data_IF_995486643780
#
_entry.id   IF_995486643780
#
_cell.length_a   1.000
_cell.length_b   1.000
_cell.length_c   1.000
_cell.angle_alpha   90.00
_cell.angle_beta   90.00
_cell.angle_gamma   90.00
#
_symmetry.space_group_name_H-M   'P 1'
#
loop_
_entity.id
_entity.type
_entity.pdbx_description
1 polymer ?
#
# COMPACT_ATOMS: atom_id res chain seq x y z
N UNK A 1 -23.92 16.35 -13.03
CA UNK A 1 -22.47 15.73 -13.70
C UNK A 1 -22.54 14.66 -13.33
N UNK A 2 -22.49 13.49 -14.12
CA UNK A 2 -22.67 11.79 -13.31
C UNK A 2 -21.28 11.55 -12.63
N UNK A 3 -21.69 10.71 -11.57
CA UNK A 3 -20.57 10.70 -10.86
C UNK A 3 -19.32 9.64 -11.57
N UNK A 4 -18.61 10.18 -11.34
CA UNK A 4 -16.91 8.86 -11.70
C UNK A 4 -17.65 7.34 -10.44
N UNK A 5 -17.35 5.95 -11.43
CA UNK A 5 -17.53 5.14 -10.84
C UNK A 5 -16.21 4.30 -10.44
N UNK A 6 -16.05 4.15 -9.04
CA UNK A 6 -15.51 3.86 -8.62
C UNK A 6 -15.49 2.53 -8.09
N UNK A 7 -14.51 1.22 -8.11
CA UNK A 7 -14.05 -0.01 -7.45
C UNK A 7 -13.17 0.29 -6.38
N UNK A 8 -13.19 -0.10 -4.94
CA UNK A 8 -12.40 -0.42 -4.18
C UNK A 8 -12.65 -2.02 -3.58
N UNK A 9 -11.43 -2.37 -4.18
CA UNK A 9 -11.14 -3.77 -3.44
C UNK A 9 -10.46 -4.32 -2.55
N UNK A 10 -10.83 -4.56 -1.56
CA UNK A 10 -10.17 -4.54 -0.17
C UNK A 10 -10.44 -3.81 0.72
N UNK A 11 -11.43 -3.17 0.31
CA UNK A 11 -11.96 -2.10 1.08
C UNK A 11 -12.20 -2.00 3.09
N UNK A 12 -12.43 -2.83 3.38
CA UNK A 12 -12.38 -3.44 4.51
C UNK A 12 -11.30 -3.15 5.63
N UNK A 13 -9.82 -3.44 4.84
CA UNK A 13 -8.73 -2.98 5.02
C UNK A 13 -8.65 -1.78 5.44
N UNK A 14 -7.01 -1.17 6.24
CA UNK A 14 -6.79 0.08 6.87
C UNK A 14 -7.03 1.32 5.53
N UNK A 15 -5.84 0.87 4.44
CA UNK A 15 -6.27 1.51 3.27
C UNK A 15 -7.54 1.84 2.94
N UNK A 16 -8.53 0.57 2.85
CA UNK A 16 -9.47 0.69 1.84
C UNK A 16 -10.50 1.67 2.58
N UNK A 17 -10.68 1.25 4.06
CA UNK A 17 -11.35 2.33 4.55
C UNK A 17 -10.54 3.57 4.71
N UNK A 18 -9.27 4.02 4.73
CA UNK A 18 -9.18 5.56 4.89
C UNK A 18 -9.36 5.80 3.37
N UNK A 19 -9.34 5.17 2.45
CA UNK A 19 -9.29 5.59 0.75
C UNK A 19 -11.20 5.81 0.78
N UNK A 20 -12.27 4.92 0.61
CA UNK A 20 -13.40 5.15 0.94
C UNK A 20 -13.49 7.02 1.43
N UNK A 21 -13.09 7.17 2.77
CA UNK A 21 -13.45 8.35 3.66
C UNK A 21 -13.03 9.32 2.72
N UNK A 22 -11.80 9.16 2.37
CA UNK A 22 -10.90 10.49 1.14
C UNK A 22 -11.64 10.53 -0.21
N UNK A 23 -11.83 9.42 -0.64
CA UNK A 23 -13.31 9.73 -1.65
C UNK A 23 -14.66 10.48 -1.48
N UNK A 24 -15.03 9.61 -0.58
CA UNK A 24 -16.65 10.45 0.45
C UNK A 24 -16.42 12.00 0.32
N UNK A 25 -15.01 12.17 1.11
CA UNK A 25 -15.05 14.03 1.31
C UNK A 25 -15.17 14.46 0.09
N UNK A 26 -14.02 13.85 -0.52
CA UNK A 26 -13.55 14.74 -2.18
C UNK A 26 -15.66 14.85 -2.93
N UNK A 27 -16.13 13.90 -2.84
CA UNK A 27 -17.42 13.96 -3.92
C UNK A 27 -17.36 13.19 -5.07
N UNK A 28 -18.41 13.32 -5.71
CA UNK A 28 -18.46 13.26 -7.06
C UNK A 28 -18.43 11.70 -7.49
N UNK A 29 -17.97 10.90 -6.91
CA UNK A 29 -18.13 9.38 -6.75
C UNK A 29 -19.02 8.52 -6.55
N UNK A 30 -19.18 7.80 -7.28
CA UNK A 30 -20.18 6.86 -6.79
C UNK A 30 -19.03 5.03 -6.55
N UNK A 31 -19.01 4.88 -5.02
CA UNK A 31 -18.08 4.34 -4.81
C UNK A 31 -19.08 2.82 -4.37
N UNK A 32 -18.10 1.51 -5.31
CA UNK A 32 -18.06 -0.01 -5.17
C UNK A 32 -17.32 -0.48 -3.95
N UNK A 33 -17.71 -1.05 -3.34
CA UNK A 33 -16.65 -1.66 -2.36
C UNK A 33 -16.16 -3.51 -2.92
N UNK A 34 -15.37 -3.99 -2.30
CA UNK A 34 -15.32 -5.69 -2.58
C UNK A 34 -14.12 -6.08 -1.67
N UNK A 35 -15.08 -7.07 -1.21
CA UNK A 35 -14.34 -7.53 0.07
C UNK A 35 -14.40 -8.64 0.63
N UNK A 36 -13.26 -9.85 1.49
CA UNK A 36 -13.61 -11.10 1.90
C UNK A 36 -15.04 -10.30 3.23
N UNK A 37 -15.06 -9.60 4.31
CA UNK A 37 -15.20 -9.46 4.89
C UNK A 37 -16.76 -8.44 5.29
N UNK A 38 -17.73 -8.76 5.83
CA UNK A 38 -18.24 -8.01 6.08
C UNK A 38 -17.92 -6.35 5.86
N UNK A 39 -19.05 -5.45 5.07
CA UNK A 39 -18.53 -3.97 5.31
C UNK A 39 -18.94 -2.95 6.34
N UNK A 40 -17.47 -2.92 7.02
CA UNK A 40 -17.46 -1.88 8.13
C UNK A 40 -18.76 -0.85 8.33
N UNK A 41 -19.59 -0.94 9.59
CA UNK A 41 -20.39 0.49 9.91
C UNK A 41 -19.60 1.52 9.69
N UNK A 42 -18.52 2.08 9.76
CA UNK A 42 -17.90 3.43 9.78
C UNK A 42 -18.16 3.83 8.33
N UNK A 43 -17.40 2.78 7.49
CA UNK A 43 -18.22 3.36 5.70
C UNK A 43 -19.13 3.04 5.01
N UNK A 44 -19.87 1.92 5.62
CA UNK A 44 -21.30 1.55 5.13
C UNK A 44 -22.22 2.48 4.84
N UNK A 45 -22.38 3.78 4.96
CA UNK A 45 -23.02 4.97 4.39
C UNK A 45 -22.32 5.99 2.91
N UNK A 46 -20.76 5.43 3.16
CA UNK A 46 -20.20 6.00 2.33
C UNK A 46 -20.23 5.44 0.98
N UNK A 47 -20.53 3.88 0.68
CA UNK A 47 -20.84 3.22 -0.45
C UNK A 47 -22.04 2.72 -0.74
N UNK A 48 -21.92 3.33 -1.97
CA UNK A 48 -23.52 2.39 -2.93
C UNK A 48 -23.62 1.05 -2.92
N UNK A 49 -22.61 0.17 -2.70
CA UNK A 49 -23.01 -0.99 -3.43
C UNK A 49 -21.46 -2.23 -2.69
N UNK A 50 -21.65 -3.22 -1.68
CA UNK A 50 -21.00 -3.83 -1.38
C UNK A 50 -20.74 -5.22 -1.66
N UNK A 51 -19.59 -6.16 -2.54
CA UNK A 51 -19.30 -7.39 -3.19
C UNK A 51 -19.13 -7.95 -1.95
N UNK A 52 -19.32 -8.38 -1.32
CA UNK A 52 -19.00 -9.64 0.00
C UNK A 52 -18.11 -10.52 -1.07
N UNK A 53 -17.18 -11.56 -0.74
CA UNK A 53 -16.34 -12.74 -1.00
C UNK A 53 -15.31 -12.76 -1.85
N UNK A 54 -14.86 -13.45 -1.96
CA UNK A 54 -13.29 -13.91 -2.60
C UNK A 54 -13.18 -13.49 -3.94
N UNK A 55 -12.60 -12.50 -4.04
CA UNK A 55 -12.05 -11.92 -5.91
C UNK A 55 -12.17 -12.97 -6.78
N UNK A 56 -11.13 -13.62 -6.11
CA UNK A 56 -10.68 -14.53 -7.52
C UNK A 56 -11.84 -15.51 -7.76
N UNK A 57 -13.13 -15.91 -7.09
CA UNK A 57 -13.99 -16.71 -7.40
C UNK A 57 -15.51 -15.32 -7.89
N UNK A 58 -15.04 -14.51 -7.62
CA UNK A 58 -16.55 -13.20 -7.94
C UNK A 58 -15.80 -12.48 -8.66
N UNK A 59 -15.33 -12.65 -9.26
CA UNK A 59 -14.50 -11.33 -10.22
C UNK A 59 -15.31 -11.10 -11.70
N UNK A 60 -16.15 -11.82 -11.84
CA UNK A 60 -17.50 -11.93 -13.26
C UNK A 60 -18.37 -10.81 -13.03
N UNK A 61 -18.76 -10.76 -11.54
CA UNK A 61 -19.48 -9.53 -11.06
C UNK A 61 -19.16 -8.00 -11.85
N UNK A 62 -17.98 -7.75 -11.48
CA UNK A 62 -17.82 -6.70 -12.12
C UNK A 62 -17.12 -6.69 -13.51
N UNK A 63 -17.58 -7.55 -14.28
CA UNK A 63 -18.03 -7.38 -15.84
C UNK A 63 -19.32 -6.26 -16.50
N UNK A 64 -19.96 -6.08 -15.34
CA UNK A 64 -21.52 -5.60 -15.67
C UNK A 64 -21.35 -4.39 -15.34
N UNK A 65 -20.28 -3.92 -14.56
CA UNK A 65 -19.93 -2.32 -14.48
C UNK A 65 -19.42 -1.43 -15.09
N UNK A 66 -19.21 -0.29 -15.51
CA UNK A 66 -18.64 0.45 -15.56
C UNK A 66 -17.94 1.30 -15.22
N UNK A 67 -16.49 1.00 -14.23
CA UNK A 67 -16.15 1.57 -13.57
C UNK A 67 -15.41 2.66 -14.70
N UNK A 68 -15.07 3.91 -13.84
CA UNK A 68 -13.74 4.69 -14.48
C UNK A 68 -12.55 4.05 -13.84
N UNK A 69 -12.21 4.07 -12.46
CA UNK A 69 -11.17 3.85 -11.13
C UNK A 69 -11.46 2.75 -10.78
N UNK A 70 -10.04 1.81 -10.64
CA UNK A 70 -9.92 0.54 -10.14
C UNK A 70 -9.00 0.82 -8.86
N UNK A 71 -9.43 1.00 -7.85
CA UNK A 71 -8.60 0.65 -6.54
C UNK A 71 -8.05 -0.55 -5.87
N UNK A 72 -7.12 -1.15 -6.62
CA UNK A 72 -7.07 -2.99 -6.03
C UNK A 72 -6.43 -3.02 -5.10
N UNK A 73 -6.85 -3.29 -3.47
CA UNK A 73 -6.09 -3.07 -2.16
C UNK A 73 -5.93 -4.51 -2.08
N UNK A 74 -6.93 -4.95 -2.48
CA UNK A 74 -7.06 -6.88 -1.90
C UNK A 74 -5.93 -7.60 -2.04
N UNK A 75 -5.35 -7.91 -1.02
CA UNK A 75 -3.69 -8.60 -0.61
C UNK A 75 -4.08 -9.39 0.52
N UNK A 76 -3.04 -10.62 0.64
CA UNK A 76 -2.89 -11.14 1.63
C UNK A 76 -1.22 -10.31 1.79
N UNK A 77 -1.15 -10.06 3.05
CA UNK A 77 0.08 -9.13 3.46
C UNK A 77 1.18 -10.08 4.04
N UNK A 78 2.32 -9.35 4.24
CA UNK A 78 3.89 -10.09 4.19
C UNK A 78 3.45 -11.00 5.00
N UNK A 79 3.34 -11.28 6.60
CA UNK A 79 3.06 -11.94 7.67
C UNK A 79 2.35 -13.40 7.11
N UNK A 80 1.24 -13.40 6.84
CA UNK A 80 0.58 -14.50 6.12
C UNK A 80 0.71 -14.64 4.78
N UNK A 81 1.39 -14.24 4.04
CA UNK A 81 2.05 -14.52 2.65
C UNK A 81 3.49 -15.47 3.21
N UNK A 82 3.92 -15.51 4.05
CA UNK A 82 5.14 -16.49 4.65
C UNK A 82 4.66 -17.80 4.97
N UNK A 83 3.73 -16.93 5.94
CA UNK A 83 2.97 -18.41 6.69
C UNK A 83 2.30 -19.36 5.43
N UNK A 84 1.76 -19.14 4.54
CA UNK A 84 1.17 -19.82 3.53
C UNK A 84 0.95 -19.11 1.91
N UNK A 85 2.53 -19.56 1.50
CA UNK A 85 2.69 -19.00 0.46
C UNK A 85 2.20 -19.29 -0.90
N UNK A 86 1.52 -20.36 -1.17
CA UNK A 86 -0.02 -20.66 -2.39
C UNK A 86 -1.23 -19.86 -2.01
N UNK A 87 -1.58 -19.40 -0.82
CA UNK A 87 -2.77 -18.74 -1.07
C UNK A 87 -2.42 -17.22 -1.32
N UNK A 88 -1.23 -17.25 -0.51
CA UNK A 88 -0.84 -15.38 -0.80
C UNK A 88 -0.40 -15.13 -2.32
N UNK A 89 -0.19 -16.33 -2.81
CA UNK A 89 0.22 -16.21 -4.67
C UNK A 89 -1.60 -16.20 -5.16
N UNK A 90 -2.07 -16.92 -4.55
CA UNK A 90 -3.60 -16.95 -5.49
C UNK A 90 -4.23 -15.90 -5.19
N UNK A 91 -4.44 -15.10 -3.80
CA UNK A 91 -5.40 -13.99 -3.84
C UNK A 91 -4.10 -12.55 -3.88
N UNK A 92 -3.03 -12.71 -4.18
CA UNK A 92 -2.15 -11.57 -4.57
C UNK A 92 -1.90 -11.30 -6.12
N UNK A 93 -1.61 -12.73 -6.91
CA UNK A 93 -1.34 -12.13 -8.11
C UNK A 93 -2.60 -13.02 -9.18
N UNK A 94 -3.23 -13.98 -8.64
CA UNK A 94 -4.68 -14.52 -9.73
C UNK A 94 -5.43 -13.49 -9.41
N UNK A 95 -5.48 -12.99 -8.15
CA UNK A 95 -6.68 -11.62 -7.53
C UNK A 95 -6.40 -10.65 -8.52
N UNK A 96 -5.32 -10.12 -8.67
CA UNK A 96 -4.34 -8.99 -9.79
C UNK A 96 -4.57 -9.05 -10.79
N UNK A 97 -4.35 -10.40 -11.59
CA UNK A 97 -4.32 -10.25 -13.12
C UNK A 97 -5.92 -10.42 -13.61
N UNK A 98 -7.07 -11.34 -12.43
CA UNK A 98 -8.54 -11.31 -12.71
C UNK A 98 -8.77 -9.26 -12.88
N UNK A 99 -8.21 -8.71 -11.94
CA UNK A 99 -8.38 -7.34 -12.16
C UNK A 99 -8.20 -6.86 -12.83
N UNK A 100 -6.43 -6.68 -13.31
CA UNK A 100 -6.24 -6.34 -14.82
C UNK A 100 -6.96 -6.88 -16.12
N UNK A 101 -7.47 -7.94 -16.12
CA UNK A 101 -8.36 -8.61 -17.83
C UNK A 101 -9.43 -7.87 -17.28
N UNK A 102 -10.04 -7.95 -16.19
CA UNK A 102 -11.41 -6.99 -16.23
C UNK A 102 -11.36 -5.82 -16.76
N UNK A 103 -10.50 -4.92 -16.16
CA UNK A 103 -10.59 -3.53 -16.68
C UNK A 103 -10.39 -3.20 -17.94
N UNK A 104 -8.84 -4.51 -18.59
CA UNK A 104 -9.02 -4.27 -19.69
C UNK A 104 -9.57 -4.21 -20.61
N UNK A 105 -10.73 -5.56 -20.14
CA UNK A 105 -11.81 -6.16 -21.07
C UNK A 105 -13.21 -4.54 -21.10
N UNK A 106 -12.84 -3.87 -19.89
CA UNK A 106 -13.70 -2.84 -19.73
C UNK A 106 -13.20 -1.76 -20.75
N UNK A 107 -12.19 -1.31 -20.85
CA UNK A 107 -11.30 -0.30 -21.44
C UNK A 107 -12.07 -0.89 -23.08
N UNK A 108 -11.39 -1.68 -23.64
CA UNK A 108 -11.96 -2.11 -24.94
C UNK A 108 -13.20 -2.20 -25.41
N UNK A 109 -14.66 -2.52 -24.31
CA UNK A 109 -15.72 -2.89 -24.82
C UNK A 109 -16.55 -1.52 -24.88
N UNK A 110 -15.91 -0.53 -23.71
CA UNK A 110 -16.29 1.06 -23.66
C UNK A 110 -15.72 2.14 -24.51
N UNK A 111 -14.91 1.49 -24.84
CA UNK A 111 -13.90 2.82 -25.62
C UNK A 111 -13.20 3.81 -25.15
N UNK A 112 -13.26 3.56 -23.61
CA UNK A 112 -13.00 4.20 -22.71
C UNK A 112 -11.72 4.13 -21.37
N UNK A 113 -10.93 5.06 -20.95
CA UNK A 113 -9.42 4.91 -20.47
C UNK A 113 -10.52 4.48 -18.96
N UNK A 114 -9.87 3.05 -18.39
CA UNK A 114 -10.15 2.58 -17.40
C UNK A 114 -8.58 2.80 -16.80
N UNK A 115 -8.90 3.39 -15.26
CA UNK A 115 -7.04 3.80 -14.40
C UNK A 115 -7.52 2.34 -13.46
N UNK A 116 -6.13 1.57 -13.06
CA UNK A 116 -6.04 0.99 -12.29
C UNK A 116 -4.75 1.43 -11.41
N UNK A 117 -5.09 1.26 -9.76
CA UNK A 117 -3.95 1.78 -9.06
C UNK A 117 -4.07 0.51 -8.48
N UNK A 118 -3.03 0.26 -8.03
CA UNK A 118 -2.01 -0.93 -7.31
C UNK A 118 -0.98 -0.49 -6.51
N UNK A 119 -1.42 -0.58 -5.27
CA UNK A 119 -0.50 -0.52 -4.14
C UNK A 119 -0.03 -1.34 -3.90
N UNK A 120 1.62 -1.35 -4.21
CA UNK A 120 3.04 -2.23 -3.98
C UNK A 120 3.53 -1.80 -2.92
N UNK A 121 4.63 -2.36 -2.82
CA UNK A 121 5.54 -1.98 -1.60
C UNK A 121 7.25 -1.78 -1.68
N UNK A 122 7.65 -1.78 -0.41
CA UNK A 122 9.20 -1.37 -0.28
C UNK A 122 9.91 -2.95 -0.18
N UNK A 123 8.97 -3.64 -0.12
CA UNK A 123 9.24 -5.21 -0.27
C UNK A 123 9.15 -5.65 -1.85
N UNK A 124 8.94 -5.15 -2.23
CA UNK A 124 9.26 -5.48 -3.73
C UNK A 124 10.95 -5.62 -4.46
N UNK A 125 11.72 -4.80 -2.99
CA UNK A 125 13.26 -4.99 -3.23
C UNK A 125 13.80 -5.74 -2.30
N UNK A 126 15.33 -5.80 -2.35
CA UNK A 126 15.69 -7.07 -1.77
C UNK A 126 17.13 -6.77 -1.69
N UNK A 127 17.44 -6.99 -1.13
CA UNK A 127 19.43 -6.55 -0.34
C UNK A 127 19.53 -7.86 0.22
N UNK A 128 20.91 -8.36 -0.15
CA UNK A 128 21.37 -9.94 0.24
C UNK A 128 21.83 -9.74 1.97
N UNK A 129 22.33 -8.56 1.98
CA UNK A 129 23.03 -8.36 3.37
C UNK A 129 22.88 -7.09 3.77
N UNK A 130 22.91 -6.47 5.01
CA UNK A 130 23.67 -5.09 5.48
C UNK A 130 24.46 -3.99 5.07
N UNK A 131 25.55 -4.85 4.38
CA UNK A 131 26.54 -4.26 3.49
C UNK A 131 26.13 -3.70 2.19
N UNK A 132 24.78 -4.19 1.56
CA UNK A 132 24.09 -3.87 0.12
C UNK A 132 23.56 -2.89 0.61
N UNK A 133 22.24 -3.16 1.61
CA UNK A 133 21.48 -2.12 1.65
C UNK A 133 22.00 -0.72 2.68
N UNK A 134 23.05 -0.92 3.59
CA UNK A 134 23.61 0.56 3.48
C UNK A 134 24.31 0.87 2.66
N UNK A 135 25.18 0.73 1.74
CA UNK A 135 25.29 1.24 0.20
C UNK A 135 24.23 1.78 -0.55
N UNK A 136 23.06 1.09 -0.78
CA UNK A 136 22.27 2.00 -1.82
C UNK A 136 21.82 2.95 -1.31
N UNK A 137 21.59 3.40 -0.06
CA UNK A 137 21.23 4.89 0.48
C UNK A 137 19.61 4.58 0.00
N UNK A 138 19.30 6.02 -0.99
CA UNK A 138 18.05 6.08 -1.75
C UNK A 138 17.68 5.57 -2.59
N UNK A 139 17.21 4.57 -2.49
CA UNK A 139 16.94 3.59 -4.02
C UNK A 139 15.41 3.78 -4.98
N UNK A 140 15.99 3.54 -6.13
CA UNK A 140 15.16 3.88 -7.34
C UNK A 140 13.99 3.16 -7.35
N UNK A 141 12.84 2.99 -8.38
CA UNK A 141 11.99 2.04 -9.20
C UNK A 141 12.49 1.22 -9.65
N UNK A 142 13.99 1.11 -10.40
CA UNK A 142 14.67 0.59 -11.23
C UNK A 142 15.53 -0.86 -10.74
N UNK A 143 16.05 -0.48 -9.55
CA UNK A 143 17.02 -0.49 -8.65
C UNK A 143 16.74 -1.75 -8.27
N UNK A 144 17.57 -2.60 -7.34
CA UNK A 144 17.28 -3.92 -6.41
C UNK A 144 16.18 -4.56 -5.90
N UNK A 145 15.40 -4.79 -7.46
CA UNK A 145 14.31 -5.10 -7.94
C UNK A 145 14.46 -6.97 -7.58
N UNK A 146 14.93 -7.53 -6.31
CA UNK A 146 14.77 -8.56 -5.73
C UNK A 146 14.57 -9.54 -4.60
N UNK A 147 13.18 -9.13 -4.50
CA UNK A 147 12.62 -9.38 -3.46
C UNK A 147 13.03 -10.73 -2.59
N UNK A 148 13.47 -10.96 -1.15
CA UNK A 148 13.30 -12.09 -0.84
C UNK A 148 12.23 -12.67 0.10
N UNK A 149 10.94 -11.99 0.03
CA UNK A 149 9.78 -12.69 0.70
C UNK A 149 8.39 -12.89 -0.46
N UNK A 150 7.60 -13.93 -0.41
CA UNK A 150 6.90 -14.06 -0.54
C UNK A 150 5.84 -13.27 -1.47
N UNK A 151 5.33 -12.12 -0.49
CA UNK A 151 4.90 -11.30 -0.77
C UNK A 151 5.74 -10.02 -1.78
N UNK A 152 6.76 -10.16 -1.67
CA UNK A 152 7.75 -8.83 -2.17
C UNK A 152 7.44 -9.43 -3.48
N UNK A 153 7.77 -10.76 -4.08
CA UNK A 153 7.94 -11.59 -5.11
C UNK A 153 6.44 -11.08 -5.82
N UNK A 154 5.15 -11.47 -5.23
CA UNK A 154 3.52 -11.22 -6.10
C UNK A 154 3.29 -9.91 -5.82
N UNK A 155 4.33 -8.53 -5.09
CA UNK A 155 4.09 -7.20 -5.30
C UNK A 155 4.90 -7.14 -6.83
N UNK A 156 6.12 -7.24 -6.80
CA UNK A 156 7.14 -7.40 -8.35
C UNK A 156 6.23 -7.73 -9.37
N UNK A 157 5.93 -8.89 -9.19
CA UNK A 157 5.53 -10.19 -10.20
C UNK A 157 3.87 -9.19 -11.00
N UNK A 158 3.06 -8.72 -9.57
CA UNK A 158 1.69 -7.61 -10.01
C UNK A 158 2.57 -6.68 -10.50
N UNK A 159 3.40 -5.81 -10.60
CA UNK A 159 3.91 -4.35 -11.28
C UNK A 159 3.90 -4.87 -12.61
N UNK A 160 4.95 -6.29 -12.68
CA UNK A 160 5.05 -6.55 -14.40
C UNK A 160 3.90 -6.90 -14.68
N UNK A 161 2.91 -7.27 -14.36
CA UNK A 161 1.48 -7.46 -15.35
C UNK A 161 0.81 -6.61 -15.45
N UNK A 162 0.82 -5.76 -14.24
CA UNK A 162 0.07 -4.55 -14.80
C UNK A 162 0.63 -3.71 -15.49
N UNK A 163 2.08 -3.59 -16.11
CA UNK A 163 2.55 -3.04 -17.38
C UNK A 163 2.21 -4.19 -18.42
N UNK A 164 2.62 -5.09 -18.58
CA UNK A 164 1.70 -5.94 -19.29
C UNK A 164 0.66 -5.81 -20.33
N UNK A 165 -0.41 -5.93 -19.50
CA UNK A 165 -1.78 -5.51 -19.65
C UNK A 165 -1.99 -4.33 -19.97
N UNK A 166 -1.30 -2.96 -19.86
CA UNK A 166 -1.51 -2.05 -20.25
C UNK A 166 -0.80 -1.62 -21.47
N UNK A 167 0.22 -2.44 -21.93
CA UNK A 167 1.37 -1.65 -22.74
C UNK A 167 1.48 -2.93 -23.75
N UNK A 168 1.40 -4.24 -23.91
CA UNK A 168 1.39 -5.25 -24.27
C UNK A 168 1.14 -6.21 -24.51
N UNK A 169 -0.43 -6.26 -23.82
CA UNK A 169 -1.58 -7.27 -24.13
C UNK A 169 -2.34 -7.12 -25.76
N UNK A 170 -2.13 -8.10 -26.48
CA UNK A 170 -2.46 -8.62 -27.84
C UNK A 170 -1.61 -8.59 -28.90
N UNK A 171 -0.57 -8.38 -28.53
CA UNK A 171 0.55 -8.56 -29.59
C UNK A 171 0.98 -10.07 -30.32
N UNK A 172 0.15 -10.47 -30.17
CA UNK A 172 -0.41 -12.13 -30.89
C UNK A 172 -1.24 -11.65 -32.09
N UNK A 173 -1.89 -10.80 -31.86
CA UNK A 173 -2.68 -10.04 -32.96
C UNK A 173 -1.98 -9.43 -34.89
N UNK A 174 -2.15 -10.02 -35.68
CA UNK A 174 -1.74 -9.81 -36.87
C UNK A 174 -1.96 -8.50 -37.42
N UNK A 175 -2.72 -7.87 -37.35
CA UNK A 175 -3.54 -6.33 -37.40
C UNK A 175 -2.86 -5.88 -35.82
N UNK A 176 -2.17 -4.58 -35.83
CA UNK A 176 -2.38 -3.37 -35.20
C UNK A 176 -3.50 -3.46 -33.62
N UNK A 177 -3.31 -4.36 -32.87
CA UNK A 177 -4.68 -4.00 -32.16
C UNK A 177 -3.73 -2.43 -31.83
N UNK A 178 -5.56 -1.79 -31.38
CA UNK A 178 -5.29 -0.22 -30.34
C UNK A 178 -4.56 -0.57 -28.91
N UNK A 179 -3.67 0.72 -28.30
CA UNK A 179 -2.82 -0.11 -27.40
C UNK A 179 -3.99 0.14 -26.13
N UNK A 180 -4.33 -0.96 -25.41
CA UNK A 180 -5.09 -1.08 -24.27
C UNK A 180 -5.43 0.22 -23.69
N UNK A 181 -6.96 0.61 -23.30
CA UNK A 181 -6.69 1.87 -22.90
C UNK A 181 -6.60 1.96 -21.18
N UNK A 182 -6.40 0.47 -21.14
CA UNK A 182 -6.03 0.62 -19.37
C UNK A 182 -4.60 1.44 -19.04
N UNK A 183 -5.07 2.11 -18.36
CA UNK A 183 -4.20 3.33 -17.50
C UNK A 183 -4.00 2.28 -15.73
N UNK A 184 -2.56 1.75 -16.44
CA UNK A 184 -2.12 0.86 -14.93
C UNK A 184 -1.02 1.93 -14.34
N UNK A 185 -1.24 2.61 -12.89
CA UNK A 185 -0.56 2.94 -12.17
C UNK A 185 -0.55 2.15 -10.47
N UNK A 186 1.13 2.10 -10.02
CA UNK A 186 1.52 1.73 -8.70
C UNK A 186 2.02 2.89 -8.35
N UNK A 187 2.17 2.55 -6.54
CA UNK A 187 2.63 3.01 -5.90
C UNK A 187 3.41 2.24 -4.57
N UNK A 188 5.01 2.20 -4.56
CA UNK A 188 5.40 1.27 -3.95
C UNK A 188 5.58 2.16 -2.24
N UNK A 189 4.65 1.54 -1.65
CA UNK A 189 4.25 2.37 -0.36
C UNK A 189 5.73 1.66 0.93
N UNK A 190 6.41 2.25 1.52
CA UNK A 190 6.59 2.60 2.72
C UNK A 190 5.97 1.78 4.10
N UNK A 191 6.71 1.60 5.34
CA UNK A 191 5.57 1.16 6.24
C UNK A 191 4.57 1.99 6.25
N UNK A 192 3.36 1.39 6.53
CA UNK A 192 1.98 2.56 6.53
C UNK A 192 1.31 2.65 8.12
N UNK A 193 1.43 3.55 8.66
CA UNK A 193 1.20 3.97 10.06
C UNK A 193 -0.54 4.40 10.22
N UNK A 194 -1.71 3.85 11.04
CA UNK A 194 -2.65 4.39 11.04
C UNK A 194 -2.61 4.50 12.53
N UNK A 195 -3.30 6.18 12.76
CA UNK A 195 -3.21 6.47 14.27
C UNK A 195 -4.76 5.87 14.52
N UNK A 196 -5.55 5.24 13.72
CA UNK A 196 -6.74 4.77 14.26
C UNK A 196 -7.41 3.17 14.17
N UNK A 197 -6.54 2.66 13.85
CA UNK A 197 -6.10 1.00 14.05
C UNK A 197 -5.00 0.76 14.96
N UNK A 198 -5.56 -0.56 14.98
CA UNK A 198 -4.34 -1.26 16.25
C UNK A 198 -3.42 -2.17 15.39
N UNK A 199 -1.96 -1.99 15.69
CA UNK A 199 -1.19 -3.00 15.15
C UNK A 199 -1.71 -4.01 14.83
N UNK A 200 -1.55 -4.92 13.67
CA UNK A 200 -1.61 -6.96 13.85
C UNK A 200 -1.08 -7.60 13.63
N UNK A 201 0.92 -7.04 13.79
CA UNK A 201 1.85 -8.07 13.55
C UNK A 201 2.54 -8.06 12.57
N UNK A 202 2.20 -7.11 11.45
CA UNK A 202 2.92 -6.63 10.46
C UNK A 202 4.30 -6.72 10.55
N UNK A 203 5.27 -6.92 9.39
CA UNK A 203 6.45 -6.72 9.59
C UNK A 203 7.06 -5.16 10.29
N UNK A 204 6.30 -4.45 9.32
CA UNK A 204 6.69 -3.29 10.07
C UNK A 204 6.18 -2.40 11.29
N UNK A 205 5.20 -3.08 11.84
CA UNK A 205 4.20 -2.79 12.89
C UNK A 205 5.36 -2.75 14.31
N UNK A 206 6.65 -3.21 14.31
CA UNK A 206 7.17 -2.86 15.33
C UNK A 206 7.08 -1.24 15.93
N UNK A 207 7.43 -0.56 15.06
CA UNK A 207 6.97 0.94 15.67
C UNK A 207 5.85 1.31 16.15
N UNK A 208 4.77 1.58 15.97
CA UNK A 208 3.35 1.73 16.24
C UNK A 208 3.26 0.91 17.70
N UNK A 209 3.55 -0.30 17.46
CA UNK A 209 3.39 -1.20 18.57
C UNK A 209 4.26 -1.02 20.29
N UNK A 210 5.29 -0.29 20.07
CA UNK A 210 5.81 0.33 20.89
C UNK A 210 5.28 1.16 21.62
N UNK A 211 4.44 2.19 20.65
CA UNK A 211 3.83 3.41 21.51
C UNK A 211 2.41 2.93 21.80
N UNK A 212 2.07 1.84 21.21
CA UNK A 212 0.35 1.15 21.67
C UNK A 212 0.57 0.64 23.41
N UNK A 213 1.60 -0.18 23.35
CA UNK A 213 2.25 -0.61 24.57
C UNK A 213 2.61 0.66 25.46
N UNK A 214 3.22 1.05 25.29
CA UNK A 214 3.65 2.20 26.31
C UNK A 214 2.83 3.08 27.00
N UNK A 215 1.69 3.78 26.16
CA UNK A 215 0.88 4.16 26.37
C UNK A 215 -0.33 3.44 27.01
N UNK A 216 -0.22 2.05 26.94
CA UNK A 216 -1.04 1.05 27.99
C UNK A 216 0.18 0.69 29.44
N UNK A 217 1.12 1.51 29.36
CA UNK A 217 2.17 1.29 30.48
C UNK A 217 2.64 -0.26 30.32
N UNK A 218 2.35 -1.08 29.03
CA UNK A 218 3.08 -2.64 29.11
C UNK A 218 4.78 -2.45 28.53
N UNK A 219 5.48 -3.51 29.26
CA UNK A 219 6.43 -3.45 28.83
C UNK A 219 6.50 -3.92 26.97
N UNK A 220 7.43 -3.81 26.11
CA UNK A 220 7.50 -3.93 25.06
C UNK A 220 8.59 -4.66 24.54
N UNK A 221 8.91 -5.68 23.85
CA UNK A 221 10.24 -6.29 23.30
C UNK A 221 9.70 -6.26 22.01
N UNK A 222 10.87 -5.99 21.41
CA UNK A 222 11.03 -5.18 19.81
C UNK A 222 12.12 -6.37 19.54
N UNK A 223 11.31 -7.47 17.97
CA UNK A 223 11.92 -8.22 17.38
C UNK A 223 12.75 -7.71 16.37
N UNK A 224 12.81 -6.44 16.05
CA UNK A 224 14.07 -5.81 15.59
C UNK A 224 14.82 -5.03 16.14
N UNK A 225 16.74 -4.93 15.13
CA UNK A 225 17.63 -4.56 16.49
C UNK A 225 17.19 -3.19 16.21
N UNK A 226 17.87 -2.45 17.57
CA UNK A 226 18.16 -0.83 17.52
C UNK A 226 18.01 -0.08 16.66
N UNK A 227 19.18 -0.63 15.57
CA UNK A 227 19.59 0.22 15.02
C UNK A 227 18.70 0.09 13.08
N UNK A 228 17.77 -0.52 13.85
CA UNK A 228 16.97 -1.13 12.15
C UNK A 228 16.02 -0.12 11.47
N UNK A 229 16.33 0.41 9.89
CA UNK A 229 15.99 1.36 9.62
C UNK A 229 15.27 1.09 8.56
N UNK A 230 14.06 1.23 8.12
CA UNK A 230 13.19 1.41 7.16
C UNK A 230 12.17 2.73 6.94
N UNK A 231 11.80 3.34 5.52
CA UNK A 231 10.95 3.88 5.25
C UNK A 231 9.54 3.95 5.88
N UNK A 232 8.71 5.09 6.30
CA UNK A 232 7.20 4.82 7.00
C UNK A 232 6.82 6.00 6.52
N UNK A 233 5.48 6.28 6.61
CA UNK A 233 4.49 6.62 6.08
C UNK A 233 2.96 7.48 6.76
N UNK A 234 2.47 8.11 7.29
CA UNK A 234 1.39 8.60 7.82
C UNK A 234 -0.05 7.80 6.98
N UNK A 235 -1.26 6.94 7.47
CA UNK A 235 -2.12 6.44 6.68
C UNK A 235 -2.51 8.02 5.62
N UNK A 236 -2.76 8.99 6.12
CA UNK A 236 -3.39 9.97 5.42
C UNK A 236 -2.65 10.58 3.77
N UNK A 237 -1.11 10.48 4.19
CA UNK A 237 -0.82 10.66 3.08
C UNK A 237 -0.53 9.67 2.04
N UNK A 238 -0.74 8.32 2.34
CA UNK A 238 -0.84 6.96 1.98
C UNK A 238 -2.30 7.63 0.89
N UNK A 239 -3.40 7.67 1.50
CA UNK A 239 -4.83 7.97 0.52
C UNK A 239 -4.54 9.01 -0.03
N UNK A 240 -3.78 10.60 0.63
CA UNK A 240 -3.38 11.45 -0.62
C UNK A 240 -2.60 11.14 -1.64
N UNK A 241 -1.65 10.12 -1.81
CA UNK A 241 -0.85 9.41 -2.87
C UNK A 241 -1.79 9.27 -3.85
N UNK A 242 -2.83 8.27 -3.18
CA UNK A 242 -3.41 7.45 -4.18
C UNK A 242 -4.19 8.20 -4.85
N UNK A 243 -5.28 9.75 -4.41
CA UNK A 243 -5.61 10.29 -5.30
C UNK A 243 -4.95 11.09 -5.96
N UNK A 244 -3.86 12.04 -5.38
CA UNK A 244 -3.11 12.62 -6.53
C UNK A 244 -2.41 11.76 -7.82
N UNK A 245 -1.88 10.29 -7.87
CA UNK A 245 -1.81 9.69 -8.75
C UNK A 245 -3.02 9.51 -9.19
N UNK A 246 -4.50 8.94 -9.21
CA UNK A 246 -5.40 9.08 -9.89
C UNK A 246 -5.96 10.10 -10.95
N UNK A 247 -5.63 11.32 -10.37
CA UNK A 247 -5.74 12.62 -10.93
C UNK A 247 -4.85 13.11 -11.56
N UNK A 248 -3.26 12.43 -11.43
CA UNK A 248 -2.32 12.85 -12.17
C UNK A 248 -2.92 12.73 -13.88
N UNK A 249 -2.37 12.94 -14.86
CA UNK A 249 -2.52 13.40 -16.14
C UNK A 249 -1.65 12.11 -16.97
N UNK A 250 -2.53 11.60 -17.86
CA UNK A 250 -1.30 10.19 -18.18
C UNK A 250 0.08 10.74 -18.68
N UNK A 251 0.23 11.80 -19.75
CA UNK A 251 0.61 11.74 -20.16
C UNK A 251 2.06 12.83 -19.70
N UNK A 252 1.50 12.72 -18.36
CA UNK A 252 2.98 13.37 -17.58
C UNK A 252 3.91 11.78 -16.82
N UNK A 253 3.29 11.15 -17.20
CA UNK A 253 3.48 9.88 -15.78
C UNK A 253 4.41 9.01 -16.96
N UNK A 254 6.30 9.39 -16.37
CA UNK A 254 7.03 8.22 -17.49
C UNK A 254 6.97 7.18 -17.16
N UNK A 255 6.42 6.76 -15.97
CA UNK A 255 6.45 5.15 -15.56
C UNK A 255 5.37 4.55 -14.89
N UNK A 256 4.91 3.64 -14.80
CA UNK A 256 3.80 3.27 -14.60
C UNK A 256 3.69 2.83 -12.46
N UNK A 257 5.22 2.77 -12.60
CA UNK A 257 5.29 2.61 -10.94
C UNK A 257 6.32 3.58 -10.06
N UNK A 258 6.08 4.04 -8.96
CA UNK A 258 6.19 5.29 -8.01
C UNK A 258 6.65 5.08 -6.89
N UNK A 259 8.08 5.08 -6.84
CA UNK A 259 8.47 5.19 -4.90
C UNK A 259 7.68 6.39 -4.61
N UNK A 260 7.44 6.49 -3.41
CA UNK A 260 6.77 7.63 -2.48
C UNK A 260 7.76 7.45 -1.09
N UNK A 261 7.83 8.88 -0.27
CA UNK A 261 8.46 8.39 0.99
C UNK A 261 7.98 9.62 1.18
N UNK A 262 7.55 10.06 3.12
CA UNK A 262 7.82 10.34 3.88
C UNK A 262 8.86 10.51 4.89
N UNK A 263 9.35 9.93 5.38
CA UNK A 263 10.52 9.46 6.60
C UNK A 263 11.07 8.44 7.00
N UNK A 264 12.19 8.42 7.77
CA UNK A 264 13.12 7.11 7.66
C UNK A 264 13.25 6.60 9.29
N UNK A 265 13.24 5.83 9.85
CA UNK A 265 13.55 5.83 11.31
C UNK A 265 13.79 4.81 11.94
N UNK A 266 14.91 4.58 12.77
CA UNK A 266 15.27 3.52 13.42
C UNK A 266 14.14 3.19 14.39
N UNK A 267 14.63 1.81 14.65
CA UNK A 267 13.67 1.29 15.71
C UNK A 267 13.94 1.79 17.47
N UNK A 268 14.97 2.47 17.26
CA UNK A 268 15.21 3.31 18.46
C UNK A 268 15.05 4.45 18.70
N UNK A 269 14.76 5.21 17.45
CA UNK A 269 14.20 6.51 17.20
C UNK A 269 12.43 6.53 18.11
N UNK A 270 12.13 5.14 17.60
CA UNK A 270 10.63 4.96 17.91
C UNK A 270 10.47 4.61 19.54
N UNK A 271 11.24 3.99 19.84
CA UNK A 271 11.60 4.10 21.34
C UNK A 271 11.99 5.59 21.83
N UNK A 272 12.49 6.02 21.57
CA UNK A 272 12.70 7.60 22.24
C UNK A 272 11.13 8.09 21.90
N UNK A 273 10.89 8.27 20.94
CA UNK A 273 9.67 8.85 20.76
C UNK A 273 8.44 8.44 21.67
N UNK A 274 8.50 6.87 21.96
CA UNK A 274 7.79 6.30 23.21
C UNK A 274 8.01 6.89 24.48
N UNK A 275 9.55 6.77 24.91
CA UNK A 275 9.42 7.53 26.17
C UNK A 275 9.62 9.07 26.59
N UNK A 276 9.85 9.72 24.96
CA UNK A 276 9.58 10.91 25.16
C UNK A 276 8.01 11.46 25.53
N UNK A 277 7.29 10.28 25.15
CA UNK A 277 5.50 10.68 25.18
C UNK A 277 4.82 10.06 26.20
N UNK A 278 5.61 9.03 27.00
CA UNK A 278 5.24 7.82 28.42
C UNK A 278 6.87 7.53 29.12
N UNK A 279 6.71 8.53 29.46
CA UNK A 279 8.34 8.25 30.51
C UNK A 279 8.21 7.08 30.99
N UNK A 280 7.03 6.47 31.74
CA UNK A 280 7.54 5.20 32.18
C UNK A 280 7.12 3.85 31.21
N UNK A 281 7.40 4.24 29.49
CA UNK A 281 7.74 3.05 28.58
C UNK A 281 9.27 2.60 29.32
N UNK A 282 9.12 1.08 29.03
CA UNK A 282 9.86 -0.12 28.85
C UNK A 282 10.24 -0.56 27.26
N UNK A 283 11.65 -0.42 26.73
CA UNK A 283 10.98 -0.90 25.95
C UNK A 283 12.37 -1.73 25.58
N UNK A 284 12.86 -3.18 25.55
CA UNK A 284 13.76 -3.78 25.41
C UNK A 284 14.19 -4.52 23.52
N UNK A 285 15.25 -4.74 23.08
CA UNK A 285 15.29 -4.83 21.81
C UNK A 285 15.89 -7.10 21.78
N UNK A 286 15.14 -7.25 21.29
CA UNK A 286 15.24 -8.94 21.20
C UNK A 286 14.90 -9.78 19.92
N UNK A 287 15.94 -9.40 18.95
CA UNK A 287 16.23 -9.46 17.72
C UNK A 287 15.54 -11.44 17.09
N UNK A 288 14.34 -10.95 16.50
CA UNK A 288 13.64 -12.41 16.03
C UNK A 288 14.36 -12.71 14.69
N UNK A 289 15.54 -13.89 14.52
CA UNK A 289 16.42 -13.86 13.29
C UNK A 289 15.50 -13.83 11.85
N UNK A 290 14.38 -14.37 11.49
CA UNK A 290 13.44 -14.38 11.14
C UNK A 290 13.05 -12.81 10.49
N UNK A 291 12.24 -12.57 11.19
CA UNK A 291 11.57 -10.98 11.18
C UNK A 291 12.82 -10.27 10.76
N UNK A 292 13.55 -9.93 11.46
CA UNK A 292 15.10 -9.02 11.06
C UNK A 292 15.24 -9.48 9.86
N UNK A 293 15.36 -10.37 9.28
CA UNK A 293 16.07 -10.60 7.93
C UNK A 293 15.09 -10.27 6.71
N UNK A 294 13.66 -10.44 6.98
CA UNK A 294 12.82 -9.40 6.53
C UNK A 294 13.13 -8.22 6.31
N UNK A 295 13.08 -7.51 7.56
CA UNK A 295 13.32 -5.91 7.74
C UNK A 295 14.59 -5.58 7.03
N UNK A 296 15.53 -6.44 7.11
CA UNK A 296 17.25 -6.29 6.80
C UNK A 296 16.84 -6.32 5.23
N UNK A 297 16.02 -7.12 4.41
CA UNK A 297 15.78 -7.04 3.28
C UNK A 297 15.33 -5.48 2.12
N UNK A 298 14.55 -5.30 3.26
CA UNK A 298 13.94 -3.49 2.37
C UNK A 298 14.86 -2.49 2.68
N UNK A 299 14.41 -1.20 1.76
CA UNK A 299 15.78 0.19 1.56
C UNK A 299 15.14 0.39 2.81
N UNK A 300 16.42 1.64 3.25
CA UNK A 300 15.90 2.42 4.23
C UNK A 300 15.61 3.69 3.73
N UNK A 301 15.54 3.81 2.94
CA UNK A 301 15.03 5.21 1.82
C UNK A 301 14.67 4.73 0.78
N UNK A 302 13.97 5.59 0.44
CA UNK A 302 13.61 5.76 -1.57
C UNK A 302 13.41 7.12 -2.05
N UNK A 303 13.79 7.09 -3.67
CA UNK A 303 14.40 7.93 -3.99
C UNK A 303 12.94 8.37 -4.86
N UNK A 304 12.02 9.23 -4.53
CA UNK A 304 10.62 9.79 -4.60
C UNK A 304 10.54 10.76 -5.97
N UNK A 305 12.01 11.26 -6.38
CA UNK A 305 11.84 12.38 -6.97
C UNK A 305 10.83 11.75 -8.47
N UNK A 306 10.92 11.25 -8.64
CA UNK A 306 10.15 10.85 -10.11
C UNK A 306 8.34 11.41 -9.78
N UNK A 307 8.04 10.90 -8.47
CA UNK A 307 6.33 11.20 -7.88
C UNK A 307 6.32 13.13 -7.46
N UNK A 308 7.68 13.58 -6.94
CA UNK A 308 7.82 14.99 -6.88
C UNK A 308 7.46 15.77 -8.04
N UNK A 309 8.28 15.04 -9.51
CA UNK A 309 8.69 16.21 -10.45
C UNK A 309 7.27 15.95 -11.33
N UNK A 310 7.01 14.65 -11.64
CA UNK A 310 5.79 14.09 -12.31
C UNK A 310 4.35 14.19 -12.28
N UNK A 311 3.72 14.15 -10.92
CA UNK A 311 2.66 14.43 -10.00
C UNK A 311 2.62 15.54 -8.92
N UNK A 312 3.67 16.10 -8.41
CA UNK A 312 3.48 16.99 -7.40
C UNK A 312 3.27 16.37 -6.14
N UNK A 313 3.90 15.08 -5.89
CA UNK A 313 3.75 14.20 -4.98
C UNK A 313 4.78 14.86 -3.57
N UNK A 314 4.57 15.43 -2.57
CA UNK A 314 4.19 16.13 -1.08
C UNK A 314 3.75 15.03 0.30
N UNK A 315 4.64 14.67 0.82
CA UNK A 315 4.09 14.15 2.41
C UNK A 315 3.75 15.57 2.93
N UNK A 316 2.25 15.20 4.24
CA UNK A 316 1.65 15.77 4.78
C UNK A 316 2.96 16.54 6.34
N UNK A 317 2.90 14.94 6.19
CA UNK A 317 3.30 14.21 7.50
C UNK A 317 5.12 14.30 7.66
N UNK A 318 6.03 14.97 7.85
CA UNK A 318 7.30 14.60 8.50
C UNK A 318 7.48 14.25 10.01
N UNK A 319 8.20 13.63 10.42
CA UNK A 319 9.00 13.10 12.29
C UNK A 319 7.75 13.95 12.99
N UNK A 320 8.23 14.80 12.81
CA UNK A 320 8.09 15.88 14.06
C UNK A 320 6.31 15.88 14.04
N UNK A 321 5.95 16.17 13.18
CA UNK A 321 4.19 15.96 12.60
C UNK A 321 3.31 14.70 12.63
N UNK A 322 3.91 13.99 12.08
CA UNK A 322 3.33 12.70 12.42
C UNK A 322 3.16 12.29 14.03
N UNK A 323 4.37 12.44 14.84
CA UNK A 323 4.22 12.33 16.11
C UNK A 323 3.09 13.09 17.19
N UNK A 324 3.33 14.52 16.76
CA UNK A 324 3.09 15.33 17.15
C UNK A 324 1.18 15.49 16.85
N UNK A 325 0.54 15.93 15.64
CA UNK A 325 -0.21 16.31 15.36
C UNK A 325 -1.23 15.17 14.78
N UNK A 326 -0.83 13.74 14.77
CA UNK A 326 -1.57 12.71 13.70
C UNK A 326 -1.41 11.58 15.05
N UNK A 327 -0.26 10.78 15.30
CA UNK A 327 -0.12 9.90 15.97
C UNK A 327 -0.65 9.39 17.65
N UNK A 328 0.29 10.50 18.11
CA UNK A 328 0.18 10.35 19.69
C UNK A 328 -1.11 11.05 20.11
N UNK A 329 -1.79 12.19 19.38
CA UNK A 329 -3.17 12.72 19.99
C UNK A 329 -3.95 11.51 19.99
N UNK A 330 -3.89 10.61 19.01
CA UNK A 330 -4.91 9.74 19.09
C UNK A 330 -4.67 8.43 19.68
N UNK A 331 -3.40 7.72 19.72
CA UNK A 331 -3.04 7.00 21.20
C UNK A 331 -3.52 7.10 22.43
N UNK A 332 -3.18 8.65 22.75
CA UNK A 332 -3.85 9.50 24.13
C UNK A 332 -5.38 9.06 24.40
N UNK A 333 -5.82 9.87 23.44
CA UNK A 333 -7.25 9.26 23.41
C UNK A 333 -8.19 8.06 23.77
N UNK A 334 -6.98 7.08 22.74
CA UNK A 334 -7.57 5.90 22.79
C UNK A 334 -7.20 5.14 24.34
N UNK A 335 -6.01 5.33 24.87
CA UNK A 335 -5.70 4.82 26.37
C UNK A 335 -5.73 5.39 27.24
N UNK A 336 -6.28 6.89 27.41
CA UNK A 336 -7.18 7.78 28.49
C UNK A 336 -8.10 7.80 28.73
#
# INVERSE_FOLDING_TARGET
MTETQVLVTGACGEIGQALVHGLAQRGGYRIVSADLAPLPGAISSLVAEHVQGDLVNKVKVFYDYDFDVVFHLAASLSSKAEESPEMAHRINVEGTMQMLAMAAYRSEKYDKRVKLLFPSSIAAYGFRDLAEKNMAGRVKENEWNAPQTMYGCNKLYCEKLGVYYSRYLGQRHLEPNPPTMLDYRAIRFPGLISAYTIPSGGTSDYGPEMLHAAAQGRPYICFVREDTKISFMAMPDAVKSLLMLMDAPPEQLSCPVYNIAAFSLTAGEFRDWAVKAFPSAQVTFEPNVRRQGIVDSWPEDLDDSKAREEWGWKPDYDVDRFFNEYFLPEIRKRYQ
#
